data_IF_420264745052
#
_entry.id   IF_420264745052
#
_cell.length_a   1.000
_cell.length_b   1.000
_cell.length_c   1.000
_cell.angle_alpha   90.00
_cell.angle_beta   90.00
_cell.angle_gamma   90.00
#
_symmetry.space_group_name_H-M   'P 1'
#
loop_
_entity.id
_entity.type
_entity.pdbx_description
1 polymer ?
#
# COMPACT_ATOMS: atom_id res chain seq x y z
N UNK A 1 -21.70 45.06 -1.26
CA UNK A 1 -21.59 43.77 -0.53
C UNK A 1 -21.08 42.49 -0.79
N UNK A 2 -19.43 42.36 -0.98
CA UNK A 2 -18.58 41.40 -1.71
C UNK A 2 -18.26 40.42 -0.95
N UNK A 3 -18.54 39.23 -1.30
CA UNK A 3 -18.18 37.76 -0.92
C UNK A 3 -17.06 37.61 -1.09
N UNK A 4 -16.21 37.17 -0.39
CA UNK A 4 -15.04 36.69 -0.33
C UNK A 4 -15.37 35.07 -0.14
N UNK A 5 -14.80 34.75 -1.88
CA UNK A 5 -14.91 33.12 -1.46
C UNK A 5 -13.48 32.75 -0.47
N UNK A 6 -14.21 32.17 0.40
CA UNK A 6 -13.53 30.69 1.26
C UNK A 6 -12.99 29.66 0.35
N UNK A 7 -12.07 29.45 -0.07
CA UNK A 7 -11.65 27.98 -0.79
C UNK A 7 -10.65 27.84 0.56
N UNK A 8 -11.29 27.33 1.29
CA UNK A 8 -10.96 26.09 2.43
C UNK A 8 -9.98 24.76 1.69
N UNK A 9 -9.13 25.39 2.08
CA UNK A 9 -8.01 24.06 1.55
C UNK A 9 -8.38 22.57 2.42
N UNK A 10 -9.11 22.20 1.46
CA UNK A 10 -9.78 20.47 1.76
C UNK A 10 -8.38 19.87 1.95
N UNK A 11 -7.61 19.23 3.20
CA UNK A 11 -6.54 18.81 3.28
C UNK A 11 -6.86 17.42 2.38
N UNK A 12 -6.55 17.59 1.51
CA UNK A 12 -6.54 16.11 0.48
C UNK A 12 -5.73 15.08 1.58
N UNK A 13 -7.16 13.68 1.64
CA UNK A 13 -6.68 13.20 2.35
C UNK A 13 -5.64 11.89 1.80
N UNK A 14 -5.36 11.00 2.62
CA UNK A 14 -3.46 10.30 1.91
C UNK A 14 -4.52 9.21 0.85
N UNK A 15 -5.59 9.11 1.09
CA UNK A 15 -6.87 8.23 0.19
C UNK A 15 -6.85 8.96 -1.19
N UNK A 16 -7.40 10.00 -0.98
CA UNK A 16 -7.21 10.77 -2.42
C UNK A 16 -5.88 11.28 -3.35
N UNK A 17 -5.09 10.93 -2.65
CA UNK A 17 -3.43 10.88 -3.34
C UNK A 17 -3.20 9.87 -4.61
N UNK A 18 -3.15 10.02 -6.16
CA UNK A 18 -2.60 9.74 -7.37
C UNK A 18 -1.11 9.29 -7.07
N UNK A 19 -1.22 7.78 -7.22
CA UNK A 19 -0.05 7.33 -7.57
C UNK A 19 0.58 7.14 -8.79
N UNK A 20 1.71 8.11 -9.79
CA UNK A 20 1.57 7.83 -11.10
C UNK A 20 2.17 6.41 -11.73
N UNK A 21 2.15 6.18 -12.62
CA UNK A 21 2.95 5.31 -13.54
C UNK A 21 4.20 5.02 -13.44
N UNK A 22 4.67 4.04 -13.38
CA UNK A 22 6.31 3.86 -13.20
C UNK A 22 6.79 4.05 -11.86
N UNK A 23 5.96 4.24 -10.32
CA UNK A 23 5.96 4.58 -9.18
C UNK A 23 6.36 3.11 -8.98
N UNK A 24 7.61 3.27 -8.16
CA UNK A 24 8.54 1.83 -7.01
C UNK A 24 7.71 2.25 -5.70
N UNK A 25 6.35 1.21 -5.97
CA UNK A 25 5.73 0.98 -4.13
C UNK A 25 6.57 -0.12 -3.54
N UNK A 26 6.64 0.61 -2.35
CA UNK A 26 7.42 -0.31 -0.91
C UNK A 26 5.82 -0.12 0.00
N UNK A 27 5.67 -1.66 0.38
CA UNK A 27 3.86 -1.64 1.16
C UNK A 27 4.67 -1.72 2.87
N UNK A 28 4.34 -0.61 3.24
CA UNK A 28 4.17 -0.68 5.02
C UNK A 28 3.18 -1.21 5.74
N UNK A 29 2.91 -2.58 6.53
CA UNK A 29 1.87 -3.38 6.75
C UNK A 29 1.44 -3.01 8.37
N UNK A 30 2.33 -2.37 9.15
CA UNK A 30 2.38 -1.30 10.47
C UNK A 30 1.82 -2.31 11.72
N UNK A 31 1.36 -3.65 11.44
CA UNK A 31 1.16 -4.28 12.44
C UNK A 31 2.37 -5.17 13.22
N UNK A 32 2.26 -4.69 14.45
CA UNK A 32 3.09 -5.05 15.26
C UNK A 32 5.00 -5.27 15.34
N UNK A 33 6.01 -4.89 16.12
CA UNK A 33 7.02 -3.66 15.99
C UNK A 33 8.36 -4.14 14.69
N UNK A 34 7.64 -5.12 13.76
CA UNK A 34 8.71 -5.36 12.76
C UNK A 34 8.02 -4.96 11.63
N UNK A 35 9.67 -4.58 11.01
CA UNK A 35 9.69 -3.86 9.81
C UNK A 35 9.45 -4.61 8.55
N UNK A 36 7.92 -4.48 8.97
CA UNK A 36 7.53 -5.94 7.57
C UNK A 36 7.36 -4.96 6.16
N UNK A 37 8.15 -4.92 5.20
CA UNK A 37 8.11 -4.39 4.17
C UNK A 37 7.55 -5.59 2.67
N UNK A 38 6.99 -4.94 2.00
CA UNK A 38 6.73 -6.15 0.99
C UNK A 38 6.75 -4.90 -0.68
N UNK A 39 7.58 -5.77 -1.31
CA UNK A 39 7.79 -5.12 -2.42
C UNK A 39 9.21 -5.10 -2.39
N UNK A 40 9.65 -3.79 -3.49
CA UNK A 40 9.48 -3.17 -4.38
C UNK A 40 8.67 -3.55 -5.36
N UNK A 41 7.66 -2.59 -6.06
CA UNK A 41 6.54 -3.33 -6.85
C UNK A 41 6.79 -1.85 -7.89
N UNK A 42 6.45 -2.01 -9.16
CA UNK A 42 6.70 -0.93 -10.28
C UNK A 42 4.76 -0.77 -10.91
N UNK A 43 5.01 0.24 -10.38
CA UNK A 43 2.87 0.91 -10.70
C UNK A 43 2.90 0.92 -12.27
N UNK A 44 1.91 0.32 -12.79
CA UNK A 44 1.86 0.17 -14.46
C UNK A 44 0.99 1.07 -14.89
N UNK A 45 0.17 1.62 -14.18
CA UNK A 45 -0.88 3.32 -14.48
C UNK A 45 -1.17 3.45 -13.04
N UNK A 46 -1.38 5.38 -13.82
CA UNK A 46 -1.76 5.97 -12.70
C UNK A 46 -3.09 5.17 -11.82
N UNK A 47 -2.96 5.26 -10.37
CA UNK A 47 -3.94 5.02 -9.82
C UNK A 47 -4.39 5.39 -8.80
N UNK A 48 -5.55 5.96 -8.12
CA UNK A 48 -5.89 6.43 -6.89
C UNK A 48 -5.55 5.42 -5.79
N UNK A 49 -5.35 6.02 -4.41
CA UNK A 49 -5.14 5.15 -3.42
C UNK A 49 -6.65 4.53 -2.69
N UNK A 50 -7.47 5.27 -2.89
CA UNK A 50 -8.97 4.82 -2.39
C UNK A 50 -9.62 3.68 -3.34
N UNK A 51 -9.07 4.11 -4.61
CA UNK A 51 -9.42 2.77 -5.56
C UNK A 51 -8.80 1.42 -5.28
N UNK A 52 -7.55 2.22 -4.71
CA UNK A 52 -7.08 0.60 -4.42
C UNK A 52 -7.10 -0.52 -3.52
N UNK A 53 -7.49 0.43 -1.84
CA UNK A 53 -8.08 0.01 -1.34
C UNK A 53 -9.22 -0.63 -1.21
N UNK A 54 -10.08 0.23 -1.78
CA UNK A 54 -11.72 -0.26 -1.79
C UNK A 54 -11.63 -1.54 -2.93
N UNK A 55 -10.81 -1.42 -4.00
CA UNK A 55 -11.17 -2.42 -4.64
C UNK A 55 -10.19 -4.02 -4.32
N UNK A 56 -9.37 -3.67 -3.49
CA UNK A 56 -8.46 -4.90 -2.92
C UNK A 56 -9.59 -5.32 -1.37
N UNK A 57 -10.38 -4.70 -0.68
CA UNK A 57 -11.68 -4.97 0.03
C UNK A 57 -12.83 -5.85 -0.60
N UNK A 58 -13.61 -4.86 -1.58
CA UNK A 58 -14.49 -6.03 -2.26
C UNK A 58 -13.94 -6.98 -3.48
N UNK A 59 -12.72 -7.22 -3.57
CA UNK A 59 -12.12 -8.94 -4.38
C UNK A 59 -12.10 -9.78 -2.79
N UNK A 60 -11.74 -9.20 -1.38
CA UNK A 60 -11.55 -10.28 -0.71
C UNK A 60 -12.91 -10.89 -0.18
N UNK A 61 -12.66 -12.43 -0.02
CA UNK A 61 -13.10 -13.58 0.28
C UNK A 61 -13.19 -13.98 1.51
N UNK A 62 -14.03 -13.91 3.13
CA UNK A 62 -13.99 -14.17 3.74
C UNK A 62 -13.40 -15.96 4.05
N UNK A 63 -12.61 -16.43 4.25
CA UNK A 63 -11.79 -17.95 3.86
C UNK A 63 -12.91 -18.84 5.32
N UNK A 64 -13.97 -19.75 4.93
CA UNK A 64 -14.53 -20.48 5.59
C UNK A 64 -13.71 -20.95 6.95
N UNK A 65 -12.85 -21.39 6.62
CA UNK A 65 -11.40 -22.22 7.40
C UNK A 65 -11.31 -21.07 8.58
N UNK A 66 -11.24 -19.83 8.47
CA UNK A 66 -10.59 -18.67 8.59
C UNK A 66 -11.80 -17.93 9.67
N UNK A 67 -12.88 -18.29 10.37
CA UNK A 67 -14.27 -17.19 10.86
C UNK A 67 -13.49 -15.92 11.21
N UNK A 68 -12.38 -16.37 11.96
CA UNK A 68 -11.77 -14.57 13.08
C UNK A 68 -11.33 -13.69 12.17
N UNK A 69 -11.31 -14.04 10.85
CA UNK A 69 -10.50 -12.72 9.98
C UNK A 69 -11.32 -11.81 9.42
N UNK A 70 -11.78 -11.13 10.33
CA UNK A 70 -12.70 -9.96 9.74
C UNK A 70 -12.25 -8.90 9.36
N UNK A 71 -11.23 -9.47 8.25
CA UNK A 71 -11.08 -8.54 7.19
C UNK A 71 -9.71 -8.83 6.27
N UNK A 72 -9.52 -8.31 4.76
CA UNK A 72 -7.94 -8.35 4.18
C UNK A 72 -7.22 -8.72 4.80
N UNK A 73 -6.54 -9.30 5.01
CA UNK A 73 -4.61 -9.42 5.26
C UNK A 73 -4.00 -8.43 4.67
N UNK A 74 -3.21 -7.22 5.10
CA UNK A 74 -2.15 -6.45 4.63
C UNK A 74 -1.41 -7.07 3.96
N UNK A 75 -0.89 -8.69 4.67
CA UNK A 75 0.10 -9.40 3.81
C UNK A 75 -0.41 -9.70 2.11
N UNK A 76 -1.76 -9.86 1.92
CA UNK A 76 -2.43 -10.11 0.71
C UNK A 76 -2.58 -9.23 -0.55
N UNK A 77 -2.00 -7.77 0.30
CA UNK A 77 -2.50 -6.79 -0.92
C UNK A 77 -1.46 -6.63 -2.06
N UNK A 78 0.22 -6.71 -1.25
CA UNK A 78 0.41 -7.05 -3.12
C UNK A 78 0.88 -8.44 -3.71
N UNK A 79 0.27 -9.39 -3.47
CA UNK A 79 0.12 -10.19 -4.44
C UNK A 79 -1.14 -10.11 -5.07
N UNK A 80 -1.83 -9.48 -4.56
CA UNK A 80 -3.20 -8.38 -5.09
C UNK A 80 -3.40 -7.60 -6.12
N UNK A 81 -1.70 -6.57 -6.16
CA UNK A 81 -1.96 -5.62 -6.80
C UNK A 81 -0.97 -6.14 -7.80
N UNK A 82 -0.70 -7.01 -8.16
CA UNK A 82 0.49 -7.22 -9.17
C UNK A 82 -0.41 -8.38 -10.02
N UNK A 83 -1.54 -8.98 -9.45
CA UNK A 83 -2.33 -10.21 -10.08
C UNK A 83 -3.38 -9.20 -10.67
N UNK A 84 -4.04 -8.34 -10.03
CA UNK A 84 -5.04 -7.15 -10.35
C UNK A 84 -4.35 -6.32 -11.86
N UNK A 85 -3.08 -6.40 -11.97
CA UNK A 85 -2.58 -5.65 -13.16
C UNK A 85 -2.62 -4.44 -12.72
N UNK A 86 -2.47 -3.92 -11.67
CA UNK A 86 -1.65 -2.34 -11.23
C UNK A 86 -0.29 -2.46 -10.82
N UNK A 87 0.46 -3.20 -10.54
CA UNK A 87 1.56 -2.86 -10.65
C UNK A 87 2.66 -4.63 -10.99
N UNK A 88 4.22 -4.39 -11.54
CA UNK A 88 4.93 -5.82 -11.83
C UNK A 88 5.71 -5.78 -10.44
N UNK A 89 6.59 -6.87 -10.41
CA UNK A 89 7.82 -7.21 -9.29
C UNK A 89 8.81 -6.12 -10.44
N UNK A 90 9.44 -5.87 -9.51
CA UNK A 90 11.32 -5.07 -9.69
C UNK A 90 12.12 -6.27 -10.01
N UNK A 91 12.56 -6.49 -11.17
CA UNK A 91 13.57 -7.34 -11.60
C UNK A 91 15.26 -6.74 -10.50
N UNK A 92 15.91 -7.77 -9.84
CA UNK A 92 17.73 -6.57 -9.47
C UNK A 92 17.06 -6.28 -7.95
N UNK A 93 16.00 -6.35 -7.17
CA UNK A 93 16.06 -5.74 -5.89
C UNK A 93 16.66 -6.48 -4.63
N UNK A 94 17.74 -5.56 -3.76
CA UNK A 94 18.03 -6.13 -2.86
C UNK A 94 17.98 -5.24 -1.43
N UNK A 95 17.07 -5.90 -0.80
CA UNK A 95 17.13 -5.17 0.52
C UNK A 95 17.87 -5.80 1.31
N UNK A 96 18.93 -4.87 2.05
CA UNK A 96 19.69 -5.17 2.48
C UNK A 96 19.56 -4.71 4.60
N UNK A 97 19.45 -5.35 5.21
CA UNK A 97 19.17 -5.10 6.92
C UNK A 97 20.43 -5.22 7.60
N UNK A 98 20.67 -4.29 8.02
CA UNK A 98 22.51 -4.34 8.22
C UNK A 98 22.50 -4.43 9.79
N UNK A 99 21.16 -4.81 10.30
CA UNK A 99 21.45 -4.99 12.30
C UNK A 99 19.77 -4.54 12.18
N UNK A 100 19.49 -4.57 13.77
CA UNK A 100 18.25 -4.87 14.49
C UNK A 100 18.59 -4.14 15.89
N UNK A 101 18.08 -3.10 16.69
CA UNK A 101 17.94 -2.74 18.04
C UNK A 101 19.66 -3.32 18.68
N UNK A 102 20.17 -1.98 18.74
CA UNK A 102 21.45 -2.73 19.18
C UNK A 102 22.44 -3.18 19.05
N UNK A 103 22.69 -3.65 17.59
CA UNK A 103 23.65 -4.62 17.27
C UNK A 103 23.58 -4.64 15.52
N UNK A 104 24.83 -4.17 15.28
CA UNK A 104 25.17 -4.23 14.18
C UNK A 104 26.01 -5.39 14.16
N UNK A 105 25.46 -6.09 12.77
CA UNK A 105 25.64 -7.52 12.38
C UNK A 105 26.33 -7.37 11.31
N UNK A 106 27.66 -7.09 11.33
CA UNK A 106 28.69 -7.34 10.18
C UNK A 106 28.90 -8.22 9.02
#
# INVERSE_FOLDING_TARGET
>A
MQITPYNEGKQMTDLDQIIAAGTLLIIETGEYSDQRWSGPVRVLRDVKRSYLAEHYRFSWKPQAERPWVDGPDPDGFLPWLVSAGHAEDVENVQAWHVGNYSEFEP
#
